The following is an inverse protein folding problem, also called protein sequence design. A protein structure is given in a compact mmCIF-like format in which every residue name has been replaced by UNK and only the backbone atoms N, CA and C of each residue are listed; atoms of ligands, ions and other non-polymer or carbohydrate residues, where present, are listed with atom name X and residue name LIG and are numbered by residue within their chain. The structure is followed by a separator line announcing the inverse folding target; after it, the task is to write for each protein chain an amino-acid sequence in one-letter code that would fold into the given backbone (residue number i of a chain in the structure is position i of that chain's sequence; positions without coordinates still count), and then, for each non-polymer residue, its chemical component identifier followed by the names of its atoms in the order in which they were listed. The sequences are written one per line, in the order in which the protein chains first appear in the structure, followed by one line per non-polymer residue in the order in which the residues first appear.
data_IF_262467937174
#
_entry.id   IF_262467937174
#
_cell.length_a   1.000
_cell.length_b   1.000
_cell.length_c   1.000
_cell.angle_alpha   90.00
_cell.angle_beta   90.00
_cell.angle_gamma   90.00
#
_symmetry.space_group_name_H-M   'P 1'
#
loop_
_entity.id
_entity.type
_entity.pdbx_description
1 polymer ?
#
# COMPACT_ATOMS: atom_id res chain seq x y z
N UNK A 1 0.88 20.53 1.11
CA UNK A 1 1.95 21.45 -0.41
C UNK A 1 3.22 20.26 -0.01
N UNK A 2 3.58 19.48 1.03
CA UNK A 2 4.31 18.60 1.07
C UNK A 2 4.69 17.54 0.68
N UNK A 3 3.78 16.11 0.25
CA UNK A 3 3.54 15.61 -0.61
C UNK A 3 3.48 15.86 -2.11
N UNK A 4 3.63 16.78 -2.77
CA UNK A 4 4.35 17.38 -4.09
C UNK A 4 5.89 17.45 -4.28
N UNK A 5 6.25 17.85 -2.94
CA UNK A 5 7.99 17.96 -3.12
C UNK A 5 8.48 16.74 -2.96
N UNK A 6 8.06 15.41 -2.44
CA UNK A 6 8.33 14.03 -2.86
C UNK A 6 8.54 13.78 -3.86
N UNK A 7 7.58 14.17 -4.96
CA UNK A 7 7.37 13.77 -6.23
C UNK A 7 8.34 14.43 -6.84
N UNK A 8 8.98 15.49 -6.67
CA UNK A 8 9.45 15.69 -7.37
C UNK A 8 11.33 15.47 -7.49
N UNK A 9 11.46 15.11 -6.26
CA UNK A 9 13.10 15.06 -6.02
C UNK A 9 13.35 13.59 -6.46
N UNK A 10 12.29 12.40 -6.33
CA UNK A 10 12.43 11.46 -7.22
C UNK A 10 12.56 11.61 -8.85
N UNK A 11 11.98 12.37 -9.63
CA UNK A 11 12.11 12.82 -11.06
C UNK A 11 13.30 13.75 -11.08
N UNK A 12 13.71 14.23 -9.92
CA UNK A 12 15.49 14.82 -10.10
C UNK A 12 16.40 14.10 -10.14
N UNK A 13 16.20 12.62 -9.19
CA UNK A 13 17.51 11.75 -9.23
C UNK A 13 17.40 10.73 -10.75
N UNK A 14 16.33 10.50 -11.11
CA UNK A 14 16.39 9.88 -12.72
C UNK A 14 16.72 11.25 -14.00
N UNK A 15 16.73 12.62 -13.77
CA UNK A 15 17.11 13.22 -14.60
C UNK A 15 18.75 13.62 -14.56
N UNK A 16 19.37 13.75 -12.99
CA UNK A 16 20.85 13.66 -13.16
C UNK A 16 21.64 12.80 -13.39
N UNK A 17 21.10 11.20 -13.79
CA UNK A 17 22.15 10.19 -14.51
C UNK A 17 22.02 10.62 -16.10
N UNK A 18 20.83 11.59 -16.52
CA UNK A 18 20.80 11.72 -18.09
C UNK A 18 21.67 12.92 -18.28
N UNK A 19 22.36 13.99 -17.19
CA UNK A 19 23.19 14.71 -17.79
C UNK A 19 24.88 14.78 -17.39
N UNK A 20 25.37 13.65 -17.43
CA UNK A 20 26.59 13.46 -17.29
C UNK A 20 27.06 12.54 -18.24
N UNK A 21 26.37 11.82 -19.28
CA UNK A 21 26.44 11.15 -20.95
C UNK A 21 26.35 11.73 -21.60
N UNK A 22 25.82 13.05 -21.52
CA UNK A 22 26.63 14.33 -22.90
C UNK A 22 27.05 15.80 -22.25
N UNK A 23 28.18 15.11 -22.48
CA UNK A 23 29.24 16.80 -22.85
C UNK A 23 30.80 16.61 -22.26
N UNK A 24 31.34 16.07 -23.40
CA UNK A 24 32.70 16.35 -23.77
C UNK A 24 33.16 15.72 -25.01
N UNK A 25 33.15 16.55 -26.15
CA UNK A 25 33.84 16.10 -27.05
C UNK A 25 35.49 15.98 -26.76
N UNK A 26 36.14 14.80 -27.06
CA UNK A 26 37.70 15.27 -27.33
C UNK A 26 37.92 13.36 -28.05
N UNK A 27 38.62 13.14 -29.06
CA UNK A 27 39.09 12.27 -29.94
C UNK A 27 39.63 10.98 -29.10
N UNK A 28 38.94 10.29 -28.73
CA UNK A 28 39.87 8.79 -29.47
C UNK A 28 39.26 7.51 -29.71
N UNK A 29 39.45 7.33 -31.22
CA UNK A 29 38.85 5.97 -32.05
C UNK A 29 38.03 4.68 -31.04
N UNK A 30 37.28 5.00 -31.24
CA UNK A 30 36.54 3.56 -30.26
C UNK A 30 35.59 2.93 -30.99
N UNK A 31 35.55 1.73 -31.92
CA UNK A 31 35.04 0.92 -32.58
C UNK A 31 33.72 1.13 -32.02
N UNK A 32 32.40 1.04 -32.78
CA UNK A 32 30.85 0.78 -31.79
C UNK A 32 30.72 -0.92 -31.80
N UNK A 33 30.39 -0.91 -30.73
CA UNK A 33 30.23 -2.36 -30.48
C UNK A 33 28.73 -2.46 -31.23
N UNK A 34 28.94 -3.76 -32.06
CA UNK A 34 27.94 -4.51 -32.74
C UNK A 34 26.40 -4.93 -31.44
N UNK A 35 25.40 -4.47 -31.43
CA UNK A 35 24.58 -4.41 -30.17
C UNK A 35 23.99 -5.34 -31.17
N UNK A 36 23.67 -5.78 -32.60
CA UNK A 36 22.63 -6.78 -33.30
C UNK A 36 23.02 -8.14 -32.35
N UNK A 37 23.98 -8.68 -31.79
CA UNK A 37 24.01 -9.91 -30.94
C UNK A 37 23.25 -10.14 -29.71
N UNK A 38 23.06 -8.90 -29.07
CA UNK A 38 22.79 -9.31 -27.25
C UNK A 38 21.08 -8.78 -27.15
N UNK A 39 20.12 -9.09 -28.63
CA UNK A 39 18.77 -8.34 -28.21
C UNK A 39 18.09 -9.01 -28.62
N UNK A 40 17.29 -9.48 -28.20
CA UNK A 40 15.69 -10.67 -28.60
C UNK A 40 14.63 -9.94 -28.91
N UNK A 41 13.96 -9.89 -30.17
CA UNK A 41 12.64 -9.22 -30.24
C UNK A 41 11.70 -10.16 -30.07
N UNK A 42 10.95 -9.90 -29.44
CA UNK A 42 9.67 -10.90 -28.28
C UNK A 42 7.94 -9.77 -28.89
N UNK A 43 7.47 -10.84 -29.44
CA UNK A 43 5.72 -10.32 -29.13
C UNK A 43 5.29 -9.85 -27.37
N UNK A 44 4.00 -9.52 -27.56
CA UNK A 44 3.73 -9.25 -26.26
C UNK A 44 3.00 -10.84 -25.99
N UNK A 45 2.98 -11.90 -26.65
CA UNK A 45 2.36 -13.16 -26.70
C UNK A 45 3.41 -14.13 -25.73
N UNK A 46 4.60 -13.67 -26.96
CA UNK A 46 5.91 -14.12 -26.16
C UNK A 46 6.26 -14.22 -24.61
N UNK A 47 5.84 -12.61 -24.26
CA UNK A 47 6.31 -11.56 -23.42
C UNK A 47 5.11 -12.77 -22.56
N UNK A 48 3.95 -12.53 -22.58
CA UNK A 48 2.81 -13.22 -21.78
C UNK A 48 3.09 -14.59 -20.90
N UNK A 49 4.12 -15.64 -22.41
CA UNK A 49 4.61 -16.58 -22.05
C UNK A 49 5.41 -16.50 -21.13
N UNK A 50 6.19 -15.79 -20.63
CA UNK A 50 7.50 -16.15 -20.01
C UNK A 50 7.22 -14.82 -18.35
N UNK A 51 5.68 -14.71 -18.40
CA UNK A 51 5.45 -14.15 -17.34
C UNK A 51 5.94 -14.77 -15.92
N UNK A 52 5.18 -16.14 -15.84
CA UNK A 52 5.58 -17.09 -14.25
C UNK A 52 6.86 -17.88 -14.06
N UNK A 53 7.72 -16.85 -14.95
CA UNK A 53 9.44 -17.35 -15.25
C UNK A 53 10.15 -16.16 -15.07
N UNK A 54 9.53 -14.83 -14.79
CA UNK A 54 10.36 -13.65 -15.01
C UNK A 54 10.20 -12.54 -13.34
N UNK A 55 10.82 -12.13 -13.04
CA UNK A 55 10.44 -11.53 -11.08
C UNK A 55 9.18 -10.47 -11.55
N UNK A 56 8.77 -10.61 -10.37
CA UNK A 56 7.40 -9.83 -10.29
C UNK A 56 7.18 -8.60 -10.72
N UNK A 57 8.17 -7.46 -10.10
CA UNK A 57 8.05 -6.15 -10.81
C UNK A 57 8.83 -6.14 -12.16
N UNK A 58 9.72 -6.50 -13.03
CA UNK A 58 9.61 -7.00 -14.92
C UNK A 58 8.38 -7.17 -15.13
N UNK A 59 7.55 -8.02 -14.88
CA UNK A 59 6.19 -8.92 -15.11
C UNK A 59 5.38 -7.25 -15.42
N UNK A 60 5.32 -7.09 -13.96
CA UNK A 60 3.97 -5.51 -14.05
C UNK A 60 4.68 -4.69 -15.05
N UNK A 61 6.05 -4.36 -15.50
CA UNK A 61 6.09 -3.43 -16.42
C UNK A 61 5.66 -3.33 -18.09
N UNK A 62 6.37 -4.95 -18.24
CA UNK A 62 5.76 -5.72 -19.42
C UNK A 62 4.39 -5.99 -19.75
N UNK A 63 3.84 -6.13 -18.48
CA UNK A 63 2.30 -5.93 -18.72
C UNK A 63 1.56 -4.58 -18.46
N UNK A 64 2.04 -3.97 -17.95
CA UNK A 64 1.49 -2.40 -18.20
C UNK A 64 1.83 -1.94 -19.51
N UNK A 65 3.06 -1.62 -20.48
CA UNK A 65 3.25 -1.53 -21.40
C UNK A 65 2.60 -2.33 -22.59
N UNK A 66 1.61 -3.80 -22.29
CA UNK A 66 0.49 -4.53 -23.17
C UNK A 66 -0.34 -4.04 -23.33
N UNK A 67 -0.78 -3.49 -22.14
CA UNK A 67 -2.27 -3.00 -21.78
C UNK A 67 -2.35 -1.54 -22.40
N UNK A 68 -1.29 -0.65 -22.35
CA UNK A 68 -0.99 0.45 -23.21
C UNK A 68 -0.80 0.21 -24.50
N UNK A 69 -0.85 -0.98 -25.47
CA UNK A 69 -1.13 -0.82 -26.61
C UNK A 69 0.42 -1.18 -27.38
N UNK A 70 1.50 -1.89 -26.20
CA UNK A 70 3.02 -2.17 -27.07
C UNK A 70 2.87 -3.51 -27.00
N UNK A 71 2.97 -3.87 -28.57
CA UNK A 71 2.72 -5.20 -29.30
C UNK A 71 4.23 -6.22 -29.27
N UNK A 72 5.82 -5.33 -29.51
CA UNK A 72 6.80 -5.78 -30.00
C UNK A 72 7.86 -4.69 -28.26
N UNK A 73 9.30 -6.28 -28.22
CA UNK A 73 9.49 -6.11 -27.16
C UNK A 73 10.94 -6.19 -27.09
N UNK A 74 11.87 -5.54 -27.02
CA UNK A 74 13.53 -5.40 -27.65
C UNK A 74 13.95 -5.91 -25.99
N UNK A 75 14.27 -7.68 -26.12
CA UNK A 75 14.46 -7.70 -24.61
C UNK A 75 16.16 -8.40 -25.05
N UNK A 76 16.77 -8.42 -23.81
CA UNK A 76 18.27 -8.83 -23.73
C UNK A 76 18.28 -10.57 -23.63
N UNK A 77 18.88 -10.84 -24.81
CA UNK A 77 18.60 -12.67 -24.92
C UNK A 77 19.13 -13.31 -23.52
N UNK A 78 19.98 -12.83 -22.47
CA UNK A 78 20.64 -13.40 -21.84
C UNK A 78 18.91 -13.14 -20.12
N UNK A 79 18.55 -12.23 -20.34
CA UNK A 79 16.81 -11.88 -19.73
C UNK A 79 16.29 -13.43 -20.33
N UNK A 80 15.90 -13.24 -21.45
CA UNK A 80 15.53 -14.91 -22.01
C UNK A 80 15.47 -15.75 -22.18
N UNK A 81 17.54 -15.84 -21.43
CA UNK A 81 17.97 -17.10 -21.24
C UNK A 81 17.84 -17.62 -20.06
N UNK A 82 17.56 -16.30 -18.77
CA UNK A 82 17.04 -16.89 -17.45
C UNK A 82 16.07 -17.24 -17.48
N UNK A 83 14.54 -16.69 -18.55
CA UNK A 83 13.32 -17.17 -18.22
C UNK A 83 13.32 -18.57 -19.00
N UNK A 84 13.91 -18.81 -19.66
CA UNK A 84 13.63 -20.08 -20.36
C UNK A 84 14.41 -21.25 -19.35
N UNK A 85 15.58 -20.66 -18.26
CA UNK A 85 16.00 -21.82 -17.51
C UNK A 85 15.23 -22.00 -16.45
N UNK A 86 14.38 -20.87 -15.94
CA UNK A 86 13.30 -20.46 -14.85
C UNK A 86 11.75 -21.59 -15.52
N UNK A 87 12.05 -21.31 -16.32
CA UNK A 87 10.80 -22.36 -17.27
C UNK A 87 11.40 -24.15 -17.13
N UNK A 88 12.40 -24.37 -17.41
CA UNK A 88 12.54 -25.73 -17.39
C UNK A 88 12.54 -26.23 -15.93
N UNK A 89 13.39 -25.50 -14.98
CA UNK A 89 13.57 -25.96 -13.63
C UNK A 89 12.34 -26.17 -12.98
N UNK A 90 10.84 -25.19 -13.53
CA UNK A 90 9.45 -25.32 -13.26
C UNK A 90 8.82 -26.38 -13.47
N UNK A 91 9.23 -26.86 -14.51
CA UNK A 91 8.69 -27.79 -15.46
C UNK A 91 9.09 -29.15 -14.55
N UNK A 92 11.04 -28.92 -14.47
CA UNK A 92 11.26 -30.28 -13.67
C UNK A 92 11.10 -30.76 -12.37
N UNK A 93 10.17 -29.39 -11.55
CA UNK A 93 9.82 -29.36 -10.17
C UNK A 93 8.48 -29.91 -9.63
N UNK A 94 7.80 -30.29 -11.29
CA UNK A 94 6.07 -31.72 -10.50
C UNK A 94 5.45 -31.63 -12.24
N UNK A 95 6.14 -33.60 -11.45
CA UNK A 95 5.08 -34.39 -12.41
C UNK A 95 4.94 -34.85 -10.86
N UNK A 96 3.67 -34.21 -9.92
CA UNK A 96 3.08 -34.58 -8.77
C UNK A 96 1.58 -34.76 -9.47
N UNK A 97 1.21 -35.37 -10.34
CA UNK A 97 -0.50 -35.79 -10.52
C UNK A 97 -0.83 -36.53 -9.58
N UNK A 98 -0.43 -36.01 -8.07
CA UNK A 98 -1.51 -36.77 -7.07
C UNK A 98 -3.22 -35.92 -7.16
N UNK A 99 -3.36 -36.51 -8.35
CA UNK A 99 -4.93 -36.23 -8.51
C UNK A 99 -5.90 -36.85 -7.69
N UNK A 100 -5.72 -37.07 -6.69
CA UNK A 100 -6.93 -36.95 -5.92
C UNK A 100 -7.95 -35.91 -6.02
N UNK A 101 -9.12 -36.87 -6.24
CA UNK A 101 -10.50 -35.72 -6.82
C UNK A 101 -10.71 -34.77 -5.88
N UNK A 102 -9.70 -33.77 -5.96
CA UNK A 102 -10.20 -32.44 -4.34
C UNK A 102 -11.53 -32.51 -4.18
N UNK A 103 -12.28 -32.72 -3.11
CA UNK A 103 -13.49 -32.60 -2.48
C UNK A 103 -13.86 -31.11 -3.22
N UNK A 104 -15.43 -30.92 -4.20
CA UNK A 104 -15.57 -29.91 -4.62
C UNK A 104 -16.13 -28.82 -3.64
N UNK A 105 -16.10 -29.46 -2.12
CA UNK A 105 -16.88 -28.58 -1.49
C UNK A 105 -15.83 -27.50 -0.37
N UNK A 106 -14.45 -28.15 -0.48
CA UNK A 106 -13.48 -27.72 -0.34
C UNK A 106 -12.46 -25.66 -1.03
N UNK A 107 -13.28 -26.01 -1.91
CA UNK A 107 -12.29 -24.71 -2.96
C UNK A 107 -13.69 -24.00 -3.84
N UNK A 108 -13.63 -22.97 -3.72
CA UNK A 108 -14.35 -21.72 -4.42
C UNK A 108 -14.13 -21.35 -5.70
N UNK A 109 -14.87 -21.44 -6.42
CA UNK A 109 -14.08 -20.78 -7.98
C UNK A 109 -14.65 -19.32 -7.96
N UNK A 110 -13.20 -18.71 -8.37
CA UNK A 110 -13.66 -16.98 -8.23
C UNK A 110 -12.87 -16.62 -9.78
N UNK A 111 -13.54 -15.54 -10.29
CA UNK A 111 -13.00 -14.83 -11.34
C UNK A 111 -11.59 -13.81 -11.33
N UNK A 112 -11.01 -13.50 -11.46
CA UNK A 112 -9.94 -12.50 -11.57
C UNK A 112 -10.83 -11.49 -10.76
N UNK A 113 -11.42 -10.72 -11.27
CA UNK A 113 -12.29 -9.72 -10.84
C UNK A 113 -12.64 -9.82 -9.39
N UNK A 114 -13.16 -11.04 -9.02
CA UNK A 114 -13.66 -11.32 -7.87
C UNK A 114 -12.28 -11.29 -6.76
N UNK A 115 -11.31 -11.67 -7.03
CA UNK A 115 -9.85 -11.86 -6.38
C UNK A 115 -9.16 -10.73 -6.34
N UNK A 116 -9.30 -9.79 -7.12
CA UNK A 116 -8.56 -8.51 -7.56
C UNK A 116 -9.24 -7.32 -5.99
N UNK A 117 -10.13 -7.93 -5.97
CA UNK A 117 -10.91 -7.04 -4.69
C UNK A 117 -9.93 -6.78 -3.32
N UNK A 118 -9.16 -8.26 -2.95
CA UNK A 118 -8.70 -8.66 -2.03
C UNK A 118 -6.94 -8.15 -1.93
N UNK A 119 -6.71 -7.73 -3.02
CA UNK A 119 -4.96 -7.08 -3.17
C UNK A 119 -4.63 -6.18 -1.91
N UNK A 120 -5.48 -5.58 -1.95
CA UNK A 120 -4.95 -4.39 -0.20
C UNK A 120 -4.79 -5.46 0.79
N UNK A 121 -5.39 -6.72 1.10
CA UNK A 121 -5.02 -7.59 2.43
C UNK A 121 -4.78 -8.86 2.07
N UNK A 122 -4.03 -8.95 0.73
CA UNK A 122 -3.56 -10.13 0.19
C UNK A 122 -2.08 -10.24 0.14
N UNK A 123 -1.27 -11.23 0.39
CA UNK A 123 0.64 -11.09 0.54
C UNK A 123 0.52 -10.90 -1.34
N UNK A 124 1.57 -9.91 -1.54
CA UNK A 124 2.39 -9.46 -2.64
C UNK A 124 2.70 -10.45 -3.63
N UNK A 125 3.21 -11.46 -3.09
CA UNK A 125 3.98 -12.95 -4.15
C UNK A 125 2.15 -13.40 -4.58
N UNK A 126 1.54 -13.76 -3.60
CA UNK A 126 0.20 -14.57 -3.70
C UNK A 126 -0.77 -13.47 -4.91
N UNK A 127 -0.76 -12.32 -4.76
CA UNK A 127 -1.25 -11.66 -5.61
C UNK A 127 -0.44 -11.70 -6.45
N UNK A 128 0.18 -11.62 -7.43
CA UNK A 128 1.55 -11.28 -8.31
C UNK A 128 1.53 -12.87 -9.07
N UNK A 129 1.69 -13.75 -8.53
CA UNK A 129 1.22 -15.23 -8.77
C UNK A 129 -0.19 -15.11 -9.50
N UNK A 130 -1.70 -14.55 -9.05
CA UNK A 130 -2.80 -14.91 -9.77
C UNK A 130 -2.69 -14.44 -10.70
N UNK A 131 -2.15 -12.96 -10.44
CA UNK A 131 -1.80 -11.96 -11.60
C UNK A 131 -1.62 -12.58 -12.42
N UNK A 132 -0.39 -12.85 -12.75
CA UNK A 132 0.71 -13.71 -13.65
C UNK A 132 -0.33 -15.04 -14.16
N UNK A 133 -0.98 -15.93 -13.73
CA UNK A 133 -2.28 -16.57 -14.13
C UNK A 133 -3.00 -15.94 -14.98
N UNK A 134 -3.52 -15.19 -14.68
CA UNK A 134 -5.01 -14.19 -15.04
C UNK A 134 -4.61 -14.12 -16.69
N UNK A 135 -2.84 -13.10 -16.89
CA UNK A 135 -2.18 -12.97 -17.65
C UNK A 135 -2.40 -14.43 -18.84
N UNK A 136 -2.08 -15.42 -18.67
CA UNK A 136 -1.66 -16.43 -19.57
C UNK A 136 -2.94 -16.95 -20.10
N UNK A 137 -3.88 -16.74 -19.33
CA UNK A 137 -5.90 -17.05 -19.72
C UNK A 137 -6.63 -16.52 -19.13
N UNK A 138 -7.30 -15.66 -19.78
CA UNK A 138 -8.45 -14.45 -19.48
C UNK A 138 -9.24 -14.80 -18.72
N UNK A 139 -9.46 -16.03 -19.50
CA UNK A 139 -10.91 -16.87 -19.39
C UNK A 139 -10.90 -17.56 -18.32
N UNK A 140 -9.83 -17.71 -17.42
CA UNK A 140 -9.35 -18.71 -16.06
C UNK A 140 -10.28 -18.02 -15.04
N UNK A 141 -10.97 -19.31 -14.03
CA UNK A 141 -11.31 -18.97 -13.21
C UNK A 141 -10.06 -19.63 -11.93
N UNK A 142 -9.85 -19.13 -10.60
CA UNK A 142 -9.21 -19.42 -9.99
C UNK A 142 -9.60 -20.10 -9.07
N UNK A 143 -9.60 -21.36 -8.20
CA UNK A 143 -9.72 -22.07 -6.77
C UNK A 143 -8.92 -21.66 -6.08
N UNK A 144 -9.89 -21.24 -4.99
CA UNK A 144 -9.17 -20.72 -3.77
C UNK A 144 -9.86 -21.47 -2.78
N UNK A 145 -9.07 -21.83 -1.61
CA UNK A 145 -9.25 -22.59 -0.36
C UNK A 145 -10.67 -21.92 0.12
N UNK A 146 -11.72 -22.57 0.15
CA UNK A 146 -12.81 -21.75 1.21
C UNK A 146 -12.80 -21.28 2.23
N UNK A 147 -11.94 -21.33 2.98
CA UNK A 147 -11.40 -21.26 4.43
C UNK A 147 -10.56 -19.62 4.67
N UNK A 148 -10.06 -19.76 3.54
CA UNK A 148 -9.00 -18.65 3.22
C UNK A 148 -9.68 -17.93 2.45
N UNK A 149 -10.40 -18.14 1.84
CA UNK A 149 -11.46 -16.87 1.19
C UNK A 149 -12.26 -16.31 2.18
N UNK A 150 -12.86 -16.90 3.23
CA UNK A 150 -13.58 -16.72 4.50
C UNK A 150 -12.61 -15.39 4.93
N UNK A 151 -11.47 -15.91 5.23
CA UNK A 151 -10.22 -15.12 6.01
C UNK A 151 -9.73 -13.88 5.13
N UNK A 152 -9.95 -13.99 3.71
CA UNK A 152 -9.58 -12.75 2.81
C UNK A 152 -11.09 -11.69 3.05
N UNK A 153 -12.16 -12.00 3.23
CA UNK A 153 -13.37 -11.25 3.17
C UNK A 153 -13.77 -10.77 4.80
N UNK A 154 -13.43 -11.17 5.78
CA UNK A 154 -13.12 -10.65 6.89
C UNK A 154 -12.30 -9.64 6.69
N UNK A 155 -10.93 -9.65 6.31
CA UNK A 155 -9.24 -8.86 6.54
C UNK A 155 -9.97 -7.99 5.59
N UNK A 156 -10.81 -7.71 4.64
CA UNK A 156 -10.90 -7.07 3.66
C UNK A 156 -12.36 -5.91 4.50
N UNK A 157 -13.10 -6.75 5.47
CA UNK A 157 -14.12 -6.09 5.81
C UNK A 157 -13.17 -5.21 6.64
N UNK A 158 -12.53 -5.25 7.92
CA UNK A 158 -11.42 -4.73 8.33
C UNK A 158 -10.96 -3.59 7.42
N UNK A 159 -9.79 -3.94 6.81
CA UNK A 159 -9.48 -2.92 5.49
C UNK A 159 -10.25 -1.82 5.16
N UNK A 160 -11.30 -2.09 4.96
CA UNK A 160 -12.26 -0.78 4.23
C UNK A 160 -12.85 -0.21 5.66
N UNK A 161 -13.05 -0.83 6.90
CA UNK A 161 -13.36 0.17 7.80
C UNK A 161 -12.41 0.99 8.64
N UNK A 162 -11.19 0.45 8.50
CA UNK A 162 -9.94 1.37 8.91
C UNK A 162 -9.99 2.29 8.17
N UNK A 163 -9.79 2.19 7.12
CA UNK A 163 -9.39 3.31 5.55
C UNK A 163 -10.80 4.32 5.44
N UNK A 164 -12.22 3.81 6.15
CA UNK A 164 -13.01 4.92 6.14
C UNK A 164 -12.78 5.44 7.66
N UNK A 165 -11.58 5.10 8.66
CA UNK A 165 -12.31 5.59 10.04
C UNK A 165 -10.58 6.60 9.94
N UNK A 166 -10.03 6.39 9.38
CA UNK A 166 -8.86 7.20 8.77
C UNK A 166 -9.24 8.62 7.98
N UNK A 167 -9.95 7.53 7.25
CA UNK A 167 -10.66 9.51 6.07
C UNK A 167 -11.55 10.39 6.88
N UNK A 168 -12.56 9.68 7.85
CA UNK A 168 -13.05 10.66 8.27
C UNK A 168 -12.68 11.33 9.69
N UNK A 169 -11.31 10.46 9.76
CA UNK A 169 -10.82 10.96 11.31
C UNK A 169 -9.79 12.26 10.66
N UNK A 170 -9.32 12.21 9.30
CA UNK A 170 -8.57 13.36 8.82
C UNK A 170 -9.64 14.25 8.59
N UNK A 171 -10.64 14.04 7.75
CA UNK A 171 -11.72 15.14 7.30
C UNK A 171 -12.03 16.13 8.92
N UNK A 172 -12.49 15.07 9.57
CA UNK A 172 -12.79 16.52 10.96
C UNK A 172 -11.49 16.79 11.69
N UNK A 173 -10.63 16.43 11.72
CA UNK A 173 -9.40 17.52 11.66
C UNK A 173 -9.36 18.75 10.70
N UNK A 174 -9.15 18.32 9.71
CA UNK A 174 -9.25 19.67 8.53
C UNK A 174 -10.18 20.16 9.06
N UNK A 175 -11.59 20.21 9.17
CA UNK A 175 -13.03 20.93 10.01
C UNK A 175 -12.69 21.36 10.80
N UNK A 176 -12.41 20.59 11.51
CA UNK A 176 -11.54 21.77 13.02
C UNK A 176 -10.79 22.39 12.78
N UNK A 177 -9.51 22.54 12.51
CA UNK A 177 -8.67 23.14 12.18
C UNK A 177 -9.21 24.73 11.48
N UNK A 178 -10.16 24.30 10.49
CA UNK A 178 -10.94 25.38 9.60
C UNK A 178 -11.68 26.85 10.82
N UNK A 179 -12.63 25.33 11.31
CA UNK A 179 -13.27 26.14 12.65
C UNK A 179 -12.89 26.99 13.55
N UNK A 180 -11.52 26.36 13.82
CA UNK A 180 -10.58 27.19 14.92
C UNK A 180 -10.07 28.57 14.50
N UNK A 181 -9.58 28.28 13.31
CA UNK A 181 -9.10 29.69 12.64
C UNK A 181 -10.38 30.68 12.05
N UNK A 182 -11.63 30.36 12.39
CA UNK A 182 -12.73 31.17 12.05
C UNK A 182 -13.24 31.73 13.16
N UNK A 183 -12.82 30.88 14.25
CA UNK A 183 -13.10 31.44 15.88
C UNK A 183 -14.50 30.69 16.48
N UNK A 184 -15.32 29.70 15.47
CA UNK A 184 -16.03 28.84 15.80
C UNK A 184 -15.26 27.65 16.39
N UNK A 185 -15.40 27.76 17.63
CA UNK A 185 -14.55 26.99 18.56
C UNK A 185 -15.87 25.99 19.06
N UNK A 186 -17.56 26.26 18.77
CA UNK A 186 -17.99 25.52 19.36
C UNK A 186 -18.19 24.22 18.16
N UNK A 187 -17.96 24.65 16.88
CA UNK A 187 -17.94 23.46 15.32
C UNK A 187 -16.83 22.65 15.70
N UNK A 188 -15.50 23.87 15.85
CA UNK A 188 -14.11 22.78 16.15
C UNK A 188 -14.16 21.55 16.95
N UNK A 189 -15.34 21.93 18.05
CA UNK A 189 -15.28 21.02 19.41
C UNK A 189 -15.95 19.85 18.74
N UNK A 190 -17.22 19.98 17.90
CA UNK A 190 -18.31 18.88 18.06
C UNK A 190 -17.36 17.97 16.68
N UNK A 191 -16.80 18.31 15.42
CA UNK A 191 -15.98 17.81 14.78
C UNK A 191 -14.72 17.08 15.44
N UNK A 192 -14.25 17.73 16.33
CA UNK A 192 -12.88 16.96 17.08
C UNK A 192 -13.55 15.63 17.91
N UNK A 193 -14.82 16.08 18.72
CA UNK A 193 -15.54 15.12 19.55
C UNK A 193 -15.55 14.03 19.00
N UNK A 194 -16.19 14.27 17.46
CA UNK A 194 -16.54 12.74 16.76
C UNK A 194 -15.76 12.04 16.36
N UNK A 195 -14.30 12.48 16.73
CA UNK A 195 -12.77 11.93 16.23
C UNK A 195 -12.81 11.01 17.85
N UNK A 196 -13.07 11.40 18.96
CA UNK A 196 -13.24 10.31 20.18
C UNK A 196 -13.83 9.08 19.77
N UNK A 197 -14.94 9.41 19.20
CA UNK A 197 -15.93 8.27 19.14
C UNK A 197 -15.70 7.46 18.15
N UNK A 198 -14.67 7.60 17.22
CA UNK A 198 -14.04 6.79 16.37
C UNK A 198 -13.17 6.36 16.67
N UNK A 199 -12.14 7.01 17.58
CA UNK A 199 -11.29 6.32 18.17
C UNK A 199 -9.83 5.25 17.19
N UNK A 200 -9.90 6.30 16.00
CA UNK A 200 -8.96 5.95 15.46
C UNK A 200 -7.52 6.89 16.37
N UNK A 201 -6.20 6.30 16.15
CA UNK A 201 -5.12 6.81 16.56
C UNK A 201 -4.19 7.57 16.18
N UNK A 202 -4.96 8.89 16.01
CA UNK A 202 -4.41 9.75 15.67
C UNK A 202 -4.57 11.06 16.66
N UNK A 203 -3.88 11.43 17.31
CA UNK A 203 -3.65 12.46 19.12
C UNK A 203 -4.05 13.72 18.18
N UNK A 204 -4.42 13.95 17.00
CA UNK A 204 -4.38 15.77 17.05
C UNK A 204 -5.83 16.50 17.56
N UNK A 205 -6.92 15.22 17.85
CA UNK A 205 -8.05 16.13 18.07
C UNK A 205 -8.05 16.27 19.32
N UNK A 206 -7.65 14.85 20.10
CA UNK A 206 -7.66 14.75 21.52
C UNK A 206 -6.78 15.80 21.99
N UNK A 207 -5.60 16.36 21.66
CA UNK A 207 -4.45 17.67 21.83
C UNK A 207 -4.58 18.97 21.75
N UNK A 208 -5.96 18.92 20.44
CA UNK A 208 -6.80 20.09 20.39
C UNK A 208 -7.93 19.97 21.47
N UNK A 209 -8.83 19.29 21.94
CA UNK A 209 -9.97 19.37 23.10
C UNK A 209 -9.02 19.43 24.34
N UNK A 210 -8.10 19.15 24.63
CA UNK A 210 -7.38 19.30 25.97
C UNK A 210 -7.17 20.65 26.15
N UNK A 211 -6.59 21.33 24.89
CA UNK A 211 -6.31 22.77 25.01
C UNK A 211 -7.54 23.38 25.38
N UNK A 212 -8.76 23.33 24.21
CA UNK A 212 -9.77 24.48 24.51
C UNK A 212 -10.59 23.97 25.89
N UNK A 213 -10.84 22.81 26.03
CA UNK A 213 -11.78 22.70 27.14
C UNK A 213 -10.95 23.33 28.41
N UNK A 214 -9.28 23.18 28.32
CA UNK A 214 -8.54 24.11 29.48
C UNK A 214 -8.86 25.53 29.16
N UNK A 215 -8.84 26.42 28.27
CA UNK A 215 -8.92 27.84 27.68
C UNK A 215 -10.46 28.27 28.38
N UNK A 216 -11.47 27.45 28.18
CA UNK A 216 -13.05 27.38 28.77
C UNK A 216 -13.00 27.13 30.14
N UNK A 217 -11.90 26.53 31.06
CA UNK A 217 -11.79 26.19 32.32
C UNK A 217 -13.03 24.82 32.47
N UNK A 218 -13.76 23.99 31.47
CA UNK A 218 -14.11 23.00 30.97
C UNK A 218 -13.18 21.87 32.00
N UNK A 219 -12.80 21.99 32.92
CA UNK A 219 -11.64 20.53 33.48
C UNK A 219 -12.21 19.38 33.33
N UNK A 220 -13.16 19.77 33.51
CA UNK A 220 -14.21 17.69 33.94
C UNK A 220 -14.19 17.08 32.27
N UNK A 221 -14.52 17.71 31.34
CA UNK A 221 -14.25 17.33 29.74
C UNK A 221 -12.81 17.53 29.40
N UNK A 222 -12.19 18.72 30.03
CA UNK A 222 -10.84 17.35 29.88
C UNK A 222 -10.11 16.42 30.37
N UNK A 223 -10.77 16.37 31.65
CA UNK A 223 -10.34 15.08 31.75
C UNK A 223 -10.54 13.56 31.24
N UNK A 224 -11.99 13.76 30.85
CA UNK A 224 -12.39 12.96 30.06
C UNK A 224 -11.66 12.91 28.92
N UNK A 225 -11.32 13.87 28.17
CA UNK A 225 -10.58 13.44 27.01
C UNK A 225 -9.30 12.71 27.11
N UNK A 226 -8.88 13.34 28.62
CA UNK A 226 -7.12 12.41 28.61
C UNK A 226 -7.26 11.11 28.71
N UNK A 227 -8.59 11.04 29.89
CA UNK A 227 -8.46 9.21 30.16
C UNK A 227 -9.01 8.61 28.83
N UNK A 228 -9.66 8.89 27.81
CA UNK A 228 -10.28 8.20 26.69
C UNK A 228 -8.66 8.27 25.74
N UNK A 229 -7.60 9.12 25.67
CA UNK A 229 -6.72 9.41 24.68
C UNK A 229 -5.34 7.95 25.49
N UNK A 230 -5.83 8.10 26.95
CA UNK A 230 -5.09 6.93 27.36
C UNK A 230 -5.55 5.70 26.57
N UNK A 231 -6.64 5.82 27.27
CA UNK A 231 -7.49 4.19 27.19
C UNK A 231 -6.98 3.86 25.65
N UNK A 232 -7.30 4.67 24.71
CA UNK A 232 -6.89 4.49 22.89
C UNK A 232 -5.83 3.69 22.63
N UNK A 233 -4.88 5.25 22.88
CA UNK A 233 -3.49 4.98 22.88
C UNK A 233 -2.62 4.12 23.29
N UNK A 234 -3.22 3.61 24.41
CA UNK A 234 -2.20 2.55 25.59
C UNK A 234 -1.50 0.90 24.97
N UNK A 235 -2.34 0.72 23.86
CA UNK A 235 -1.78 -0.44 23.18
C UNK A 235 -0.54 -0.75 22.77
N UNK A 236 -0.19 0.65 22.25
CA UNK A 236 0.81 0.83 21.12
C UNK A 236 2.34 1.59 21.64
N UNK A 237 3.23 1.27 21.64
CA UNK A 237 4.43 1.59 22.58
C UNK A 237 5.05 2.95 22.03
N UNK A 238 4.68 2.95 20.51
CA UNK A 238 4.97 4.40 19.80
C UNK A 238 4.38 5.83 20.32
N UNK A 239 3.33 5.19 20.83
CA UNK A 239 2.78 6.14 22.03
C UNK A 239 2.96 6.58 23.26
N UNK A 240 4.23 5.98 24.03
CA UNK A 240 4.25 5.49 25.22
C UNK A 240 4.65 7.30 25.50
N UNK A 241 5.23 8.28 24.97
CA UNK A 241 5.71 9.39 25.23
C UNK A 241 4.39 10.09 25.25
N UNK A 242 3.80 10.34 24.39
CA UNK A 242 2.42 11.13 24.59
C UNK A 242 1.29 10.89 25.65
N UNK A 243 1.16 9.19 25.88
CA UNK A 243 0.69 9.04 27.19
C UNK A 243 1.27 9.33 28.54
N UNK A 244 2.34 9.32 28.77
CA UNK A 244 2.98 10.07 29.83
C UNK A 244 3.05 11.40 29.87
N UNK A 245 3.34 11.90 28.91
CA UNK A 245 2.60 13.72 29.00
C UNK A 245 1.03 14.23 29.56
N UNK A 246 0.03 12.59 28.54
CA UNK A 246 -1.25 13.29 29.18
C UNK A 246 -1.69 12.82 30.41
N UNK A 247 -0.58 11.77 31.35
CA UNK A 247 -0.62 11.21 32.67
C UNK A 247 -0.34 12.35 33.27
N UNK A 248 0.74 13.10 33.12
CA UNK A 248 1.14 14.05 34.07
C UNK A 248 0.38 15.44 33.93
N UNK A 249 -0.32 15.35 32.74
CA UNK A 249 -1.21 16.85 32.66
C UNK A 249 -2.56 16.23 33.30
N UNK A 250 -2.90 14.91 33.32
CA UNK A 250 -3.70 14.87 34.10
C UNK A 250 -3.90 14.57 35.67
N UNK A 251 -2.71 14.13 36.48
CA UNK A 251 -2.35 14.55 37.93
C UNK A 251 -2.52 15.94 37.98
N UNK A 252 -1.94 16.83 37.10
CA UNK A 252 -2.09 18.41 37.51
C UNK A 252 -3.13 18.98 37.98
N UNK A 253 -4.49 18.69 37.00
CA UNK A 253 -5.92 18.88 36.79
C UNK A 253 -6.45 17.97 38.27
N UNK A 254 -5.90 17.21 38.46
CA UNK A 254 -6.65 16.31 39.68
C UNK A 254 -6.18 16.89 41.05
N UNK A 255 -4.81 17.69 40.89
CA UNK A 255 -4.37 17.97 42.37
C UNK A 255 -5.00 19.66 42.31
N UNK A 256 -5.15 20.25 41.56
CA UNK A 256 -5.37 21.67 41.31
C UNK A 256 -7.05 21.57 41.38
N UNK A 257 -7.87 20.66 41.26
CA UNK A 257 -9.42 20.86 41.28
C UNK A 257 -9.68 19.97 42.57
N UNK A 258 -8.98 20.00 43.97
CA UNK A 258 -9.22 19.10 45.01
C UNK A 258 -8.26 20.16 46.22
#
# INVERSE_FOLDING_TARGET
MLTFLIIVFVLAFLFGIYSQLCGKSSNSNVTTPDLKGKIQELSASDIRSFFPYMDSQLALKYSEAIVNGKYNFNVDKRLVEQWNKNRILKNSGSMRTDSTPMPISEYTKVTWWQLQQYFPIMDSKISADYFANHLLDESKWFTVKTTVLKEWEKKLAAYKNDEKNLHQTTTNNNEGIAFEKQGDIASAIEVYENNLRIGYLASHSYNRLMIIYHREKRYEDEVRVIKKAIEVFSSDARNEKDIIKWQERLNKLEQNNL
#
